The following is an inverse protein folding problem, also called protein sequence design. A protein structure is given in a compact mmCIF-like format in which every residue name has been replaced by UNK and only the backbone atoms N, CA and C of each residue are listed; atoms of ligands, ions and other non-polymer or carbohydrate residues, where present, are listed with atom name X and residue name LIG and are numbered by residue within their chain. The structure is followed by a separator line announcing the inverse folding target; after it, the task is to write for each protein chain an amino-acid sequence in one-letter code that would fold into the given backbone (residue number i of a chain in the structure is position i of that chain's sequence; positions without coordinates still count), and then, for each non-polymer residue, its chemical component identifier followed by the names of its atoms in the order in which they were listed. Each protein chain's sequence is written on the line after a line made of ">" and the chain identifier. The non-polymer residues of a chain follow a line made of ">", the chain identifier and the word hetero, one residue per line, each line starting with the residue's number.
data_IF_341115729478
#
_entry.id   IF_341115729478
#
_cell.length_a   1.000
_cell.length_b   1.000
_cell.length_c   1.000
_cell.angle_alpha   90.00
_cell.angle_beta   90.00
_cell.angle_gamma   90.00
#
_symmetry.space_group_name_H-M   'P 1'
#
loop_
_entity.id
_entity.type
_entity.pdbx_description
1 polymer ?
#
# COMPACT_ATOMS: atom_id res chain seq x y z
N UNK A 1 -22.39 -28.97 -19.55
CA UNK A 1 -22.49 -29.64 -18.99
C UNK A 1 -21.76 -28.35 -17.83
N UNK A 2 -22.44 -27.80 -17.08
CA UNK A 2 -21.53 -26.70 -15.90
C UNK A 2 -20.69 -27.15 -14.92
N UNK A 3 -19.49 -26.80 -14.94
CA UNK A 3 -18.33 -27.13 -13.58
C UNK A 3 -18.51 -25.88 -12.55
N UNK A 4 -19.35 -26.47 -11.82
CA UNK A 4 -19.09 -25.53 -10.69
C UNK A 4 -18.10 -24.66 -9.97
N UNK A 5 -18.41 -23.58 -9.73
CA UNK A 5 -17.64 -22.15 -8.62
C UNK A 5 -17.94 -22.93 -7.43
N UNK A 6 -15.87 -22.82 -7.41
CA UNK A 6 -15.37 -23.24 -6.12
C UNK A 6 -15.33 -21.87 -5.03
N UNK A 7 -16.28 -22.28 -4.17
CA UNK A 7 -16.42 -21.21 -3.32
C UNK A 7 -15.35 -21.67 -2.05
N UNK A 8 -14.16 -20.59 -2.61
CA UNK A 8 -13.04 -20.22 -1.87
C UNK A 8 -13.08 -19.65 -0.85
N UNK A 9 -13.67 -20.11 0.41
CA UNK A 9 -13.50 -19.19 1.78
C UNK A 9 -12.35 -19.06 2.13
N UNK A 10 -10.80 -18.31 2.41
CA UNK A 10 -10.25 -18.01 2.65
C UNK A 10 -9.90 -18.51 4.47
N UNK A 11 -8.59 -18.41 4.65
CA UNK A 11 -8.28 -19.01 6.09
C UNK A 11 -8.74 -18.13 6.97
N UNK A 12 -9.87 -18.69 7.69
CA UNK A 12 -10.29 -17.83 9.39
C UNK A 12 -9.12 -17.91 10.05
N UNK A 13 -9.29 -16.60 11.25
CA UNK A 13 -7.88 -16.70 12.40
C UNK A 13 -9.33 -17.38 13.26
N UNK A 14 -8.39 -17.63 14.57
CA UNK A 14 -9.17 -18.53 15.79
C UNK A 14 -10.14 -17.60 16.45
N UNK A 15 -10.44 -16.41 15.91
CA UNK A 15 -11.37 -15.56 16.39
C UNK A 15 -12.67 -15.57 15.50
N UNK A 16 -12.82 -16.10 14.40
CA UNK A 16 -13.95 -16.38 13.24
C UNK A 16 -13.82 -14.70 12.52
N UNK A 17 -12.82 -13.79 12.95
CA UNK A 17 -12.78 -13.19 11.67
C UNK A 17 -12.19 -13.37 10.39
N UNK A 18 -12.79 -12.83 8.92
CA UNK A 18 -11.89 -13.11 7.89
C UNK A 18 -10.96 -12.33 7.65
N UNK A 19 -9.64 -12.59 7.44
CA UNK A 19 -8.78 -11.70 7.35
C UNK A 19 -9.34 -10.17 6.27
N UNK A 20 -9.28 -9.02 6.93
CA UNK A 20 -9.94 -8.20 6.17
C UNK A 20 -9.38 -7.54 4.78
N UNK A 21 -8.51 -8.37 4.55
CA UNK A 21 -6.99 -7.96 3.57
C UNK A 21 -6.87 -9.34 2.30
N UNK A 22 -7.50 -10.36 2.84
CA UNK A 22 -6.93 -11.25 2.13
C UNK A 22 -7.49 -11.08 0.61
N UNK A 23 -8.02 -10.59 0.30
CA UNK A 23 -8.07 -10.37 -1.15
C UNK A 23 -7.03 -9.10 -1.71
N UNK A 24 -6.03 -8.34 -1.08
CA UNK A 24 -5.10 -7.59 -1.58
C UNK A 24 -4.10 -8.61 -1.95
N UNK A 25 -3.93 -9.90 -2.31
CA UNK A 25 -2.84 -10.91 -2.90
C UNK A 25 -2.50 -10.08 -4.33
N UNK A 26 -3.42 -9.35 -5.03
CA UNK A 26 -2.69 -8.96 -6.42
C UNK A 26 -2.56 -7.88 -6.37
N UNK A 27 -1.75 -7.36 -6.97
CA UNK A 27 -1.45 -5.69 -6.87
C UNK A 27 -2.54 -5.40 -7.91
N UNK A 28 -3.10 -4.18 -8.08
CA UNK A 28 -4.25 -3.54 -8.77
C UNK A 28 -3.43 -2.80 -9.80
N UNK A 29 -3.37 -3.10 -11.12
CA UNK A 29 -3.21 -2.44 -12.10
C UNK A 29 -1.74 -2.89 -12.75
N UNK A 30 -1.51 -4.29 -12.53
CA UNK A 30 -0.45 -4.56 -13.14
C UNK A 30 1.25 -4.22 -12.87
N UNK A 31 0.75 -3.32 -11.56
CA UNK A 31 1.89 -2.97 -11.17
C UNK A 31 3.01 -4.01 -10.04
N UNK A 32 4.38 -3.88 -10.71
CA UNK A 32 5.35 -4.70 -10.22
C UNK A 32 5.56 -4.28 -8.31
N UNK A 33 5.59 -5.29 -7.60
CA UNK A 33 5.75 -4.83 -6.02
C UNK A 33 6.87 -4.30 -6.20
N UNK A 34 7.37 -3.33 -5.42
CA UNK A 34 8.68 -2.69 -4.84
C UNK A 34 9.71 -3.39 -4.30
N UNK A 35 10.29 -4.18 -4.42
CA UNK A 35 11.70 -5.00 -4.10
C UNK A 35 12.39 -4.10 -2.89
N UNK A 36 12.35 -4.59 -1.74
CA UNK A 36 13.78 -3.41 -0.85
C UNK A 36 14.80 -4.92 -0.20
N UNK A 37 16.00 -4.97 -0.38
CA UNK A 37 16.88 -6.08 0.26
C UNK A 37 17.07 -4.84 2.08
N UNK A 38 17.10 -5.57 3.03
CA UNK A 38 17.16 -5.40 3.80
C UNK A 38 18.63 -4.87 4.36
N UNK A 39 18.91 -3.86 4.42
CA UNK A 39 20.01 -3.40 4.99
C UNK A 39 20.69 -3.81 6.40
N UNK A 40 22.13 -3.76 6.87
CA UNK A 40 22.21 -3.82 7.95
C UNK A 40 21.68 -2.73 8.85
N UNK A 41 21.89 -1.44 8.55
CA UNK A 41 21.28 -0.34 8.98
C UNK A 41 19.91 -0.08 9.00
N UNK A 42 19.68 -1.01 8.41
CA UNK A 42 17.93 -1.25 8.28
C UNK A 42 17.05 -1.90 9.61
N UNK A 43 18.14 -2.43 10.86
CA UNK A 43 17.97 -3.25 11.86
C UNK A 43 18.58 -2.62 13.02
N UNK A 44 17.80 -3.24 13.75
CA UNK A 44 18.21 -2.67 15.49
C UNK A 44 18.90 -3.81 16.21
N UNK A 45 19.15 -4.04 17.02
CA UNK A 45 20.22 -4.87 18.59
C UNK A 45 19.64 -6.14 18.69
N UNK A 46 17.69 -6.39 18.46
CA UNK A 46 17.28 -7.72 18.09
C UNK A 46 17.75 -8.28 16.78
N UNK A 47 18.09 -7.73 15.81
CA UNK A 47 18.36 -8.27 14.71
C UNK A 47 17.68 -8.38 13.72
N UNK A 48 16.44 -7.72 14.04
CA UNK A 48 15.48 -7.70 13.39
C UNK A 48 15.09 -6.20 12.86
N UNK A 49 14.42 -5.92 11.54
CA UNK A 49 13.87 -4.15 10.72
C UNK A 49 13.44 -3.41 11.98
N UNK A 50 13.78 -2.55 11.89
CA UNK A 50 13.66 -1.78 12.99
C UNK A 50 12.68 -1.33 12.63
N UNK A 51 10.93 -1.05 13.54
CA UNK A 51 9.97 -1.48 13.12
C UNK A 51 9.42 0.39 12.47
N UNK A 52 9.86 1.14 12.91
CA UNK A 52 10.10 2.97 12.30
C UNK A 52 10.64 2.76 10.89
N UNK A 53 11.57 1.65 10.37
CA UNK A 53 11.92 1.88 9.19
C UNK A 53 11.17 1.45 7.97
N UNK A 54 9.95 0.72 8.56
CA UNK A 54 9.08 0.02 7.59
C UNK A 54 8.36 1.74 6.38
N UNK A 55 8.37 2.49 7.49
CA UNK A 55 7.57 4.11 7.13
C UNK A 55 8.56 4.31 5.66
N UNK A 56 9.82 4.21 6.21
CA UNK A 56 10.41 4.69 4.54
C UNK A 56 10.91 3.50 3.36
N UNK A 57 10.07 2.06 3.89
CA UNK A 57 9.80 0.85 2.71
C UNK A 57 8.25 1.57 2.33
N UNK A 58 7.60 2.27 3.18
CA UNK A 58 6.21 2.49 2.27
C UNK A 58 6.01 3.80 1.56
N UNK A 59 7.18 4.78 1.96
CA UNK A 59 7.56 5.81 0.86
C UNK A 59 8.18 5.32 -0.36
N UNK A 60 9.30 4.20 -0.37
CA UNK A 60 10.04 4.23 -1.40
C UNK A 60 9.07 3.27 -2.86
N UNK A 61 7.69 2.67 -1.95
CA UNK A 61 7.09 1.53 -2.19
C UNK A 61 6.01 2.58 -3.14
N UNK A 62 5.56 3.89 -2.54
CA UNK A 62 4.52 4.78 -3.14
C UNK A 62 5.74 5.59 -4.71
N UNK A 63 6.75 6.08 -3.79
CA UNK A 63 7.58 6.26 -5.43
C UNK A 63 7.68 6.23 -6.23
N UNK A 64 7.92 4.45 -5.95
CA UNK A 64 7.79 3.89 -7.46
C UNK A 64 6.35 3.78 -7.83
N UNK A 65 5.68 3.19 -7.29
CA UNK A 65 4.15 3.34 -7.71
C UNK A 65 3.70 4.92 -8.45
N UNK A 66 3.84 5.39 -7.96
CA UNK A 66 3.54 6.90 -8.77
C UNK A 66 4.68 7.07 -10.06
N UNK A 67 6.04 6.92 -10.43
CA UNK A 67 6.55 6.23 -11.36
C UNK A 67 5.97 5.20 -12.00
N UNK A 68 5.44 4.66 -11.90
CA UNK A 68 4.60 3.63 -13.02
C UNK A 68 3.53 4.03 -13.33
N UNK A 69 2.83 5.37 -13.15
CA UNK A 69 2.15 6.15 -13.26
C UNK A 69 2.11 7.19 -14.70
N UNK A 70 3.78 7.01 -14.56
CA UNK A 70 4.43 8.29 -15.59
C UNK A 70 4.28 9.45 -14.88
N UNK A 71 4.64 9.43 -13.34
CA UNK A 71 4.53 10.73 -12.65
C UNK A 71 5.82 10.65 -11.79
N UNK A 72 5.98 11.83 -11.31
CA UNK A 72 7.07 12.08 -9.98
C UNK A 72 6.27 12.94 -8.75
N UNK A 73 7.07 12.93 -7.12
CA UNK A 73 6.26 13.80 -6.58
C UNK A 73 6.79 15.41 -6.79
N UNK A 74 7.76 15.38 -7.82
CA UNK A 74 8.34 16.70 -7.95
C UNK A 74 7.31 17.16 -8.86
N UNK A 75 7.02 16.10 -10.26
CA UNK A 75 5.98 16.50 -11.04
C UNK A 75 4.49 17.27 -10.16
N UNK A 76 3.99 16.23 -9.28
CA UNK A 76 2.82 16.51 -8.97
C UNK A 76 3.01 18.22 -7.82
N UNK A 77 4.38 17.82 -7.19
CA UNK A 77 3.89 19.40 -6.59
C UNK A 77 4.49 21.11 -7.40
N UNK A 78 5.26 20.69 -8.09
CA UNK A 78 4.91 21.80 -9.46
C UNK A 78 3.83 21.55 -9.66
N UNK A 79 2.94 21.24 -10.10
CA UNK A 79 1.38 21.39 -10.13
C UNK A 79 0.70 22.13 -9.30
N UNK A 80 0.87 22.34 -8.21
CA UNK A 80 0.42 22.69 -7.47
C UNK A 80 -0.05 22.02 -6.30
N UNK A 81 0.01 20.67 -6.15
CA UNK A 81 -0.26 19.43 -5.21
C UNK A 81 0.39 19.13 -4.50
N UNK A 82 0.16 19.14 -3.21
CA UNK A 82 0.91 18.17 -2.18
C UNK A 82 0.20 17.34 -0.77
N UNK A 83 0.93 16.43 -1.12
CA UNK A 83 0.53 15.14 -0.25
C UNK A 83 0.83 14.69 1.09
N UNK A 84 0.94 15.40 1.78
CA UNK A 84 1.12 15.67 3.41
C UNK A 84 0.69 14.48 4.06
N UNK A 85 1.29 13.56 5.03
CA UNK A 85 0.34 12.55 5.95
C UNK A 85 -0.25 13.31 6.60
N UNK A 86 -1.26 12.77 6.84
CA UNK A 86 -2.61 12.55 8.02
C UNK A 86 -2.07 11.45 9.17
N UNK A 87 -2.54 10.70 8.87
CA UNK A 87 -2.48 9.22 9.97
C UNK A 87 -1.60 8.26 9.21
N UNK A 88 -0.78 7.27 10.13
CA UNK A 88 0.22 6.00 9.62
C UNK A 88 -0.57 5.49 10.94
N UNK A 89 -0.66 4.08 10.20
CA UNK A 89 -1.01 2.50 11.05
C UNK A 89 -0.07 1.59 10.48
N UNK A 90 0.42 0.35 11.29
CA UNK A 90 1.19 -0.57 11.10
C UNK A 90 0.74 -1.75 11.93
N UNK A 91 0.98 -2.45 11.50
CA UNK A 91 0.72 -3.81 12.47
C UNK A 91 1.83 -4.60 11.65
N UNK A 92 3.14 -5.21 13.05
CA UNK A 92 3.99 -5.85 12.99
C UNK A 92 3.46 -7.51 13.53
N UNK A 93 3.16 -8.29 11.92
CA UNK A 93 2.97 -9.53 12.15
C UNK A 93 4.03 -10.80 12.28
N UNK A 94 5.02 -10.53 11.44
CA UNK A 94 6.72 -11.60 11.47
C UNK A 94 7.48 -10.02 11.41
N UNK A 95 8.75 -11.08 11.73
CA UNK A 95 9.67 -10.20 12.03
C UNK A 95 10.77 -10.02 10.32
N UNK A 96 11.02 -9.21 9.71
CA UNK A 96 12.00 -9.23 8.73
C UNK A 96 13.66 -8.93 9.40
N UNK A 97 14.89 -9.63 8.69
CA UNK A 97 16.07 -9.51 9.15
C UNK A 97 16.87 -9.21 8.44
N UNK A 98 18.01 -8.58 8.62
CA UNK A 98 19.21 -8.35 7.12
C UNK A 98 19.25 -9.47 6.19
N UNK A 99 19.55 -9.08 4.89
CA UNK A 99 19.62 -9.90 3.77
C UNK A 99 18.34 -10.19 3.40
N UNK A 100 17.42 -10.42 3.93
CA UNK A 100 15.94 -9.92 3.48
C UNK A 100 15.56 -9.85 2.39
N UNK A 101 15.33 -9.88 1.16
CA UNK A 101 14.88 -9.30 -0.12
C UNK A 101 12.73 -9.39 0.16
N UNK A 102 12.43 -8.00 0.79
CA UNK A 102 11.05 -7.47 0.98
C UNK A 102 10.42 -7.53 -0.23
N UNK A 103 9.30 -7.57 -0.74
CA UNK A 103 8.18 -7.42 -1.57
C UNK A 103 6.91 -6.61 -0.81
N UNK A 104 6.92 -5.33 -1.30
CA UNK A 104 5.73 -4.72 -0.78
C UNK A 104 4.38 -3.97 -1.99
N UNK A 105 3.82 -4.84 -1.80
CA UNK A 105 2.69 -4.77 -2.09
C UNK A 105 1.82 -3.29 -1.77
N UNK A 106 1.32 -2.43 -3.00
CA UNK A 106 0.83 -1.14 -2.63
C UNK A 106 -0.51 -1.43 -3.62
N UNK A 107 -1.82 -0.73 -2.57
CA UNK A 107 -3.04 -0.36 -2.98
C UNK A 107 -3.68 1.05 -2.78
N UNK A 108 -4.05 1.54 -3.58
CA UNK A 108 -4.53 3.33 -3.52
C UNK A 108 -6.05 3.12 -3.23
N UNK A 109 -6.55 4.04 -2.92
CA UNK A 109 -7.83 4.32 -3.04
C UNK A 109 -7.94 6.20 -2.33
N UNK A 110 -8.96 6.78 -3.29
CA UNK A 110 -9.14 7.93 -2.27
C UNK A 110 -10.37 8.42 -2.43
N UNK A 111 -10.30 9.37 -1.69
CA UNK A 111 -11.88 10.33 -1.31
C UNK A 111 -11.81 11.93 -2.09
N UNK A 112 -12.63 12.75 -2.13
CA UNK A 112 -12.24 13.67 -2.87
C UNK A 112 -11.08 14.43 -2.30
N UNK A 113 -10.90 14.82 -1.03
CA UNK A 113 -9.95 15.70 -0.37
C UNK A 113 -8.37 14.40 0.25
N UNK A 114 -8.73 13.13 0.39
CA UNK A 114 -7.78 12.32 0.64
C UNK A 114 -7.21 11.07 -0.12
N UNK A 115 -5.90 11.11 -0.08
CA UNK A 115 -5.21 9.76 -0.99
C UNK A 115 -4.69 8.53 0.47
N UNK A 116 -5.24 7.49 0.19
CA UNK A 116 -4.84 6.26 0.96
C UNK A 116 -4.23 5.16 0.38
N UNK A 117 -3.14 4.84 0.86
CA UNK A 117 -2.23 3.53 0.65
C UNK A 117 -2.21 3.03 1.60
N UNK A 118 -2.15 1.59 0.96
CA UNK A 118 -2.77 0.33 1.98
C UNK A 118 -1.39 -0.71 1.34
N UNK A 119 -0.54 -0.93 2.48
CA UNK A 119 0.69 -1.92 2.63
C UNK A 119 0.71 -3.21 2.83
N UNK A 120 1.13 -4.17 2.33
CA UNK A 120 1.16 -5.81 2.52
C UNK A 120 2.71 -5.58 2.00
N UNK A 121 3.71 -6.28 3.09
CA UNK A 121 4.75 -7.01 2.97
C UNK A 121 5.16 -8.25 3.57
N UNK A 122 6.32 -8.62 2.69
CA UNK A 122 5.77 -10.21 2.05
C UNK A 122 7.65 -10.66 1.73
N UNK A 123 8.38 -11.52 2.40
CA UNK A 123 9.89 -12.37 2.15
C UNK A 123 9.53 -12.47 0.37
N UNK A 124 10.44 -11.89 -0.61
CA UNK A 124 10.46 -12.72 -1.40
C UNK A 124 10.29 -14.07 -1.60
N UNK A 125 9.38 -14.67 -2.54
CA UNK A 125 8.62 -16.19 -2.55
C UNK A 125 8.47 -17.00 -1.32
N UNK A 126 7.79 -15.64 -0.32
CA UNK A 126 6.30 -16.04 0.89
C UNK A 126 5.45 -15.74 0.41
N UNK A 127 4.40 -16.16 0.58
CA UNK A 127 2.80 -16.25 1.28
C UNK A 127 2.59 -15.49 2.40
N UNK A 128 3.50 -15.78 3.49
CA UNK A 128 3.25 -15.35 4.89
C UNK A 128 3.45 -13.79 4.59
N UNK A 129 2.59 -12.92 5.19
CA UNK A 129 2.39 -11.29 5.47
C UNK A 129 3.23 -11.31 7.15
N UNK A 130 4.06 -10.43 6.48
CA UNK A 130 4.98 -9.70 7.65
C UNK A 130 4.45 -8.90 7.77
N UNK A 131 4.20 -7.67 7.47
CA UNK A 131 3.51 -6.15 7.75
C UNK A 131 2.54 -6.13 7.28
N UNK A 132 1.37 -5.15 7.79
CA UNK A 132 0.45 -4.83 7.35
C UNK A 132 0.53 -2.84 8.04
N UNK A 133 0.52 -2.60 6.69
CA UNK A 133 0.09 -0.93 7.23
C UNK A 133 -0.39 -0.01 5.82
N UNK A 134 -0.84 1.15 6.61
CA UNK A 134 -1.26 2.48 5.51
C UNK A 134 -1.00 3.64 6.17
N UNK A 135 -1.47 4.61 5.00
CA UNK A 135 -0.73 5.78 5.30
C UNK A 135 -2.08 6.91 4.47
N UNK A 136 -2.42 7.89 5.27
CA UNK A 136 -3.81 8.39 4.65
C UNK A 136 -2.83 10.09 4.21
N UNK A 137 -3.16 10.57 3.38
CA UNK A 137 -2.35 11.94 2.68
C UNK A 137 -3.77 12.60 2.45
N UNK A 138 -3.73 14.48 3.16
CA UNK A 138 -4.25 15.17 2.57
C UNK A 138 -3.90 15.69 0.95
N UNK A 139 -4.99 16.06 0.23
CA UNK A 139 -4.52 16.64 -0.85
C UNK A 139 -4.69 18.05 -0.28
N UNK A 140 -3.26 18.95 -0.39
CA UNK A 140 -3.49 20.62 -0.33
C UNK A 140 -2.93 21.21 -1.62
N UNK A 141 -3.18 22.46 -1.70
CA UNK A 141 -2.73 23.11 -2.90
C UNK A 141 -1.13 23.83 -1.87
N UNK A 142 -0.42 24.78 -2.94
CA UNK A 142 0.52 25.70 -2.20
C UNK A 142 0.55 26.12 -1.12
N UNK A 143 -0.43 26.90 -0.91
CA UNK A 143 -0.38 27.22 0.63
C UNK A 143 -1.64 26.48 1.84
N UNK A 144 -1.00 25.34 1.50
CA UNK A 144 -1.38 24.63 2.72
C UNK A 144 -2.83 24.17 2.85
N UNK A 145 -3.57 24.34 1.96
CA UNK A 145 -5.10 24.62 2.06
C UNK A 145 -5.75 23.29 1.63
N UNK A 146 -6.84 22.50 2.28
CA UNK A 146 -7.37 21.42 1.76
C UNK A 146 -7.67 21.61 0.53
N UNK A 147 -7.45 20.81 -0.87
CA UNK A 147 -8.23 20.69 -2.15
C UNK A 147 -8.27 19.59 -2.38
N UNK A 148 -9.48 19.40 -3.51
CA UNK A 148 -10.01 18.42 -4.22
C UNK A 148 -8.63 17.70 -4.85
N UNK A 149 -8.55 16.41 -4.95
CA UNK A 149 -7.90 15.65 -5.85
C UNK A 149 -7.93 15.92 -7.24
N UNK A 150 -6.99 16.64 -7.75
CA UNK A 150 -7.05 17.30 -9.56
C UNK A 150 -7.54 15.80 -10.55
N UNK A 151 -8.36 16.20 -11.33
CA UNK A 151 -9.41 14.91 -12.44
C UNK A 151 -7.85 14.43 -13.21
N UNK A 152 -6.63 14.78 -12.97
CA UNK A 152 -5.86 14.15 -13.80
C UNK A 152 -5.10 13.02 -12.81
N UNK A 153 -4.88 13.49 -11.57
CA UNK A 153 -3.98 12.62 -10.51
C UNK A 153 -5.34 11.72 -10.44
N UNK A 154 -6.55 11.77 -10.31
CA UNK A 154 -7.45 10.53 -10.02
C UNK A 154 -7.36 9.86 -11.20
N UNK A 155 -7.45 10.50 -12.22
CA UNK A 155 -7.72 9.31 -13.71
C UNK A 155 -6.04 8.39 -14.06
N UNK A 156 -5.22 9.04 -13.05
CA UNK A 156 -3.98 8.27 -13.42
C UNK A 156 -3.73 7.42 -12.15
N UNK A 157 -4.55 7.52 -10.94
CA UNK A 157 -4.86 6.56 -10.09
C UNK A 157 -5.77 5.50 -10.20
N UNK A 158 -6.64 5.85 -10.72
CA UNK A 158 -8.05 4.89 -11.67
C UNK A 158 -7.33 4.21 -12.91
N UNK A 159 -6.20 4.47 -13.84
CA UNK A 159 -5.27 3.65 -14.67
C UNK A 159 -4.57 2.29 -13.85
N UNK A 160 -4.48 2.73 -13.09
CA UNK A 160 -3.71 1.34 -12.13
C UNK A 160 -4.50 0.88 -11.40
N UNK A 161 -6.11 1.43 -11.20
CA UNK A 161 -6.81 0.63 -10.40
C UNK A 161 -8.16 -0.30 -11.33
N UNK A 162 -7.58 -0.60 -12.32
CA UNK A 162 -9.03 -1.37 -13.49
C UNK A 162 -8.85 -2.81 -13.19
N UNK A 163 -8.34 -3.35 -12.24
CA UNK A 163 -8.17 -4.83 -12.28
C UNK A 163 -8.10 -5.19 -11.01
N UNK A 164 -8.81 -4.58 -9.88
CA UNK A 164 -8.73 -4.93 -8.54
C UNK A 164 -10.63 -4.96 -7.79
N UNK A 165 -10.52 -6.40 -7.07
CA UNK A 165 -11.81 -6.54 -6.81
C UNK A 165 -12.35 -5.02 -5.74
N UNK A 166 -13.63 -4.82 -5.93
CA UNK A 166 -14.36 -3.55 -5.29
C UNK A 166 -14.58 -3.73 -4.09
N UNK A 167 -14.64 -3.16 -2.91
CA UNK A 167 -14.62 -3.56 -1.31
C UNK A 167 -15.82 -3.65 -1.05
N UNK A 168 -16.13 -3.95 0.28
CA UNK A 168 -17.41 -4.75 0.33
C UNK A 168 -18.02 -3.49 0.69
N UNK A 169 -19.49 -3.10 0.50
CA UNK A 169 -20.20 -2.45 0.97
C UNK A 169 -20.22 -2.44 2.79
N UNK A 170 -20.06 -1.26 3.21
CA UNK A 170 -19.84 -1.70 4.59
C UNK A 170 -19.07 -1.15 5.56
N UNK A 171 -17.70 -0.70 5.00
CA UNK A 171 -16.78 -0.28 6.02
C UNK A 171 -16.51 1.01 6.19
N UNK A 172 -17.07 1.31 7.57
CA UNK A 172 -16.81 2.61 8.06
C UNK A 172 -15.81 2.51 8.74
N UNK A 173 -14.45 3.98 8.34
CA UNK A 173 -13.17 3.71 9.84
C UNK A 173 -13.10 4.13 11.01
#
# INVERSE_FOLDING_TARGET
>A
MCASALNVRGPVNERGYGDPIAHLCATPGGVAPYRHRVLYGDTDQMGVVYYATYLRFFEGARGEWIRDLGLTYAQIEERGIYLPVLEVGVRYLKPARYDDVLEIHLRVSHTRVKVRFEYKVYRLGSTEVLILGHTVHACINKDGRPTRAPDWLVAAMKGAATSGPTLPEGYEP
#
